data_IF_044102126432
#
_entry.id   IF_044102126432
#
_cell.length_a   1.000
_cell.length_b   1.000
_cell.length_c   1.000
_cell.angle_alpha   90.00
_cell.angle_beta   90.00
_cell.angle_gamma   90.00
#
_symmetry.space_group_name_H-M   'P 1'
#
loop_
_entity.id
_entity.type
_entity.pdbx_description
1 polymer ?
#
# COMPACT_ATOMS: atom_id res chain seq x y z
N UNK A 1 32.71 -21.79 -0.10
CA UNK A 1 31.72 -21.63 0.71
C UNK A 1 30.91 -19.88 0.23
N UNK A 2 29.91 -20.60 -0.75
CA UNK A 2 28.90 -19.47 -1.27
C UNK A 2 28.49 -18.36 -0.57
N UNK A 3 29.14 -16.69 -1.29
CA UNK A 3 28.87 -15.65 -0.61
C UNK A 3 27.10 -15.78 -0.93
N UNK A 4 26.44 -16.01 -1.69
CA UNK A 4 25.10 -16.46 -1.53
C UNK A 4 24.20 -16.77 -0.22
N UNK A 5 24.95 -17.98 0.30
CA UNK A 5 24.30 -18.60 1.01
C UNK A 5 24.34 -18.00 2.39
N UNK A 6 25.49 -17.41 2.74
CA UNK A 6 25.87 -16.45 3.91
C UNK A 6 25.08 -15.44 4.38
N UNK A 7 24.49 -14.78 2.68
CA UNK A 7 23.95 -13.64 2.59
C UNK A 7 22.25 -14.45 3.18
N UNK A 8 21.67 -15.58 2.67
CA UNK A 8 20.61 -15.73 2.65
C UNK A 8 20.17 -16.15 4.09
N UNK A 9 21.46 -16.81 4.80
CA UNK A 9 21.51 -16.90 6.32
C UNK A 9 21.05 -16.16 6.88
N UNK A 10 22.01 -15.02 6.58
CA UNK A 10 22.03 -13.56 7.79
C UNK A 10 20.30 -12.73 7.48
N UNK A 11 19.54 -13.30 6.57
CA UNK A 11 18.58 -12.56 6.53
C UNK A 11 17.52 -13.34 6.84
N UNK A 12 17.74 -14.41 7.16
CA UNK A 12 16.61 -15.72 7.43
C UNK A 12 15.54 -16.51 6.89
N UNK A 13 16.36 -16.87 5.33
CA UNK A 13 15.58 -17.35 4.71
C UNK A 13 16.11 -18.74 4.87
N UNK A 14 17.47 -19.51 5.59
CA UNK A 14 17.41 -20.63 5.94
C UNK A 14 17.35 -20.59 7.69
N UNK A 15 16.83 -21.93 8.01
CA UNK A 15 16.72 -22.24 9.35
C UNK A 15 17.71 -22.52 9.95
N UNK A 16 18.31 -22.02 11.15
CA UNK A 16 19.25 -22.13 12.35
C UNK A 16 17.74 -23.27 13.48
N UNK A 17 18.95 -24.29 13.66
CA UNK A 17 18.04 -25.43 14.94
C UNK A 17 18.38 -24.93 15.92
N UNK A 18 17.23 -24.63 16.48
CA UNK A 18 17.26 -24.47 17.90
C UNK A 18 17.32 -25.56 19.00
N UNK A 19 18.27 -26.02 19.35
CA UNK A 19 18.86 -26.64 20.10
C UNK A 19 17.55 -26.84 21.31
N UNK A 20 17.03 -27.90 22.22
CA UNK A 20 16.13 -28.32 23.20
C UNK A 20 17.13 -28.59 24.30
N UNK A 21 16.98 -27.53 25.31
CA UNK A 21 17.84 -28.00 26.33
C UNK A 21 17.42 -28.69 27.19
N UNK A 22 17.77 -29.52 28.21
CA UNK A 22 17.25 -30.47 29.25
C UNK A 22 17.06 -29.72 30.48
N UNK A 23 15.51 -29.33 30.97
CA UNK A 23 15.42 -29.19 32.03
C UNK A 23 15.64 -29.72 33.18
N UNK A 24 16.45 -29.05 34.57
CA UNK A 24 16.93 -29.47 35.23
C UNK A 24 16.06 -29.28 36.54
N UNK A 25 15.62 -30.97 37.49
CA UNK A 25 15.10 -29.91 38.49
C UNK A 25 16.05 -30.01 39.87
N UNK A 26 15.36 -28.74 40.29
CA UNK A 26 15.84 -28.61 41.19
C UNK A 26 15.49 -29.48 42.77
N UNK A 27 16.45 -30.10 43.74
CA UNK A 27 16.25 -31.00 44.80
C UNK A 27 16.77 -30.02 46.18
N UNK A 28 15.90 -30.06 47.28
CA UNK A 28 16.66 -29.24 48.31
C UNK A 28 17.43 -29.88 49.02
N UNK A 29 18.48 -29.91 48.86
CA UNK A 29 19.86 -30.54 49.61
C UNK A 29 20.53 -30.20 51.27
N UNK A 30 19.67 -30.37 52.11
CA UNK A 30 19.61 -29.60 53.12
C UNK A 30 20.24 -27.65 53.40
N UNK A 31 19.40 -27.12 52.27
CA UNK A 31 19.40 -26.13 52.68
C UNK A 31 19.06 -25.27 53.50
N UNK A 32 19.06 -24.29 54.51
CA UNK A 32 18.10 -23.52 55.05
C UNK A 32 16.71 -22.64 54.47
N UNK A 33 15.99 -22.77 54.81
CA UNK A 33 14.34 -22.09 54.71
C UNK A 33 15.25 -20.60 53.81
N UNK A 34 15.77 -19.92 54.48
CA UNK A 34 16.29 -18.62 53.98
C UNK A 34 16.93 -18.87 52.80
N UNK A 35 17.91 -20.21 52.12
CA UNK A 35 18.29 -19.83 51.41
C UNK A 35 17.27 -20.60 49.96
N UNK A 36 16.65 -21.15 50.27
CA UNK A 36 14.94 -21.40 49.44
C UNK A 36 14.63 -20.51 49.16
N UNK A 37 14.01 -19.27 50.16
CA UNK A 37 13.27 -18.06 49.62
C UNK A 37 14.46 -16.93 48.89
N UNK A 38 15.62 -17.19 49.27
CA UNK A 38 16.26 -16.45 48.10
C UNK A 38 16.43 -16.98 46.64
N UNK A 39 16.78 -18.08 46.95
CA UNK A 39 16.53 -19.00 45.35
C UNK A 39 15.07 -18.37 44.82
N UNK A 40 13.96 -18.45 45.34
CA UNK A 40 12.62 -18.35 44.86
C UNK A 40 13.11 -16.77 43.94
N UNK A 41 13.29 -15.77 45.53
CA UNK A 41 13.19 -14.38 44.53
C UNK A 41 13.78 -14.14 43.59
N UNK A 42 15.09 -14.69 43.44
CA UNK A 42 15.74 -14.81 42.17
C UNK A 42 14.90 -15.14 40.69
N UNK A 43 14.16 -16.64 41.17
CA UNK A 43 13.58 -16.87 39.73
C UNK A 43 12.35 -16.04 39.58
N UNK A 44 11.71 -15.62 40.47
CA UNK A 44 11.04 -14.46 40.29
C UNK A 44 11.27 -13.27 39.54
N UNK A 45 12.50 -12.71 39.88
CA UNK A 45 13.12 -11.64 39.17
C UNK A 45 13.30 -12.03 37.76
N UNK A 46 13.73 -13.13 37.61
CA UNK A 46 13.99 -13.77 36.36
C UNK A 46 13.20 -13.99 35.40
N UNK A 47 11.89 -14.81 35.94
CA UNK A 47 10.71 -14.72 35.27
C UNK A 47 10.25 -13.14 35.03
N UNK A 48 10.35 -12.54 35.29
CA UNK A 48 9.93 -10.87 35.72
C UNK A 48 10.26 -10.31 33.89
N UNK A 49 11.96 -10.40 34.50
CA UNK A 49 12.68 -9.79 33.04
C UNK A 49 12.19 -10.48 31.87
N UNK A 50 12.10 -12.02 31.68
CA UNK A 50 11.30 -12.41 30.76
C UNK A 50 10.14 -12.01 30.25
N UNK A 51 9.61 -11.70 31.09
CA UNK A 51 8.64 -10.84 30.50
C UNK A 51 8.34 -9.65 29.86
N UNK A 52 9.55 -8.94 30.55
CA UNK A 52 9.63 -7.55 29.90
C UNK A 52 10.59 -7.70 28.48
N UNK A 53 11.42 -8.69 28.44
CA UNK A 53 11.96 -9.06 27.13
C UNK A 53 10.95 -9.34 25.90
N UNK A 54 10.00 -10.32 26.32
CA UNK A 54 8.97 -10.45 25.38
C UNK A 54 8.26 -9.54 25.25
N UNK A 55 7.73 -8.61 25.97
CA UNK A 55 7.05 -7.44 25.11
C UNK A 55 7.70 -6.63 24.72
N UNK A 56 8.72 -6.26 24.95
CA UNK A 56 9.98 -6.00 24.53
C UNK A 56 10.20 -6.20 22.64
N UNK A 57 10.27 -7.52 22.76
CA UNK A 57 10.64 -7.80 21.45
C UNK A 57 9.23 -7.97 20.20
N UNK A 58 8.26 -7.89 21.10
CA UNK A 58 6.86 -8.39 20.29
C UNK A 58 7.06 -6.68 20.26
N UNK A 59 6.55 -5.58 20.92
CA UNK A 59 6.36 -4.16 20.23
C UNK A 59 7.50 -3.30 19.76
N UNK A 60 8.90 -3.96 19.63
CA UNK A 60 9.70 -4.06 18.27
C UNK A 60 9.36 -4.44 17.31
N UNK A 61 9.23 -5.58 17.32
CA UNK A 61 8.32 -6.21 15.88
C UNK A 61 6.86 -5.22 15.10
N UNK A 62 6.11 -4.80 16.22
CA UNK A 62 4.90 -4.37 15.78
C UNK A 62 5.50 -2.73 15.14
N UNK A 63 6.67 -2.29 15.85
CA UNK A 63 7.10 -0.87 15.14
C UNK A 63 7.79 -1.22 13.93
N UNK A 64 8.42 -2.33 13.44
CA UNK A 64 8.96 -2.52 12.47
C UNK A 64 8.02 -2.72 11.21
N UNK A 65 6.57 -3.91 11.33
CA UNK A 65 6.12 -3.71 10.48
C UNK A 65 4.98 -2.47 10.34
N UNK A 66 5.13 -1.60 11.16
CA UNK A 66 4.25 0.16 10.97
C UNK A 66 5.19 0.63 9.95
N UNK A 67 7.07 0.89 10.50
CA UNK A 67 7.94 1.50 9.52
C UNK A 67 7.92 1.15 8.22
N UNK A 68 7.80 -0.12 7.89
CA UNK A 68 7.92 -0.80 6.68
C UNK A 68 6.74 -0.39 5.91
N UNK A 69 5.58 -0.54 6.59
CA UNK A 69 4.12 -0.46 6.03
C UNK A 69 4.26 1.04 5.33
N UNK A 70 4.77 2.16 5.97
CA UNK A 70 4.62 3.67 5.78
C UNK A 70 5.66 3.52 4.47
N UNK A 71 7.11 3.10 4.83
CA UNK A 71 7.65 3.29 3.68
C UNK A 71 7.43 2.70 2.21
N UNK A 72 6.65 1.97 2.30
CA UNK A 72 6.48 1.08 1.10
C UNK A 72 5.42 1.52 1.11
N UNK A 73 4.04 2.54 1.66
CA UNK A 73 3.10 3.16 1.18
C UNK A 73 3.43 4.37 0.47
N UNK A 74 4.83 5.47 1.19
CA UNK A 74 4.93 6.08 0.46
C UNK A 74 6.11 6.01 -1.08
N UNK A 75 5.99 4.65 -1.09
CA UNK A 75 7.11 4.13 -3.02
C UNK A 75 6.00 4.49 -3.46
N UNK A 76 5.12 3.22 -3.13
CA UNK A 76 3.73 3.46 -4.07
C UNK A 76 3.30 4.63 -4.43
N UNK A 77 3.18 5.36 -3.68
CA UNK A 77 2.59 7.18 -4.02
C UNK A 77 3.57 7.68 -5.12
N UNK A 78 4.80 7.07 -4.78
CA UNK A 78 6.16 8.29 -5.83
C UNK A 78 5.97 7.30 -7.06
N UNK A 79 5.56 6.38 -7.50
CA UNK A 79 5.23 5.64 -9.10
C UNK A 79 5.83 6.13 -9.78
N UNK A 80 3.65 6.91 -9.83
CA UNK A 80 2.99 7.45 -10.75
C UNK A 80 3.79 8.93 -11.04
N UNK A 81 4.41 9.32 -10.00
CA UNK A 81 4.80 10.72 -10.61
C UNK A 81 6.16 10.61 -11.31
N UNK A 82 6.95 9.45 -10.97
CA UNK A 82 7.99 9.06 -11.85
C UNK A 82 7.82 8.63 -12.87
N UNK A 83 6.83 8.03 -13.22
CA UNK A 83 6.33 7.17 -14.68
C UNK A 83 6.92 7.89 -15.67
N UNK A 84 6.43 9.59 -15.96
CA UNK A 84 6.57 10.71 -17.25
C UNK A 84 8.12 10.28 -17.15
N UNK A 85 8.50 10.68 -16.08
CA UNK A 85 10.10 11.37 -16.06
C UNK A 85 10.88 10.09 -16.35
N UNK A 86 10.54 8.30 -16.16
CA UNK A 86 11.53 7.32 -16.37
C UNK A 86 11.16 7.32 -18.28
N UNK A 87 9.79 7.64 -18.54
CA UNK A 87 10.42 7.03 -20.55
C UNK A 87 11.03 7.59 -21.18
N UNK A 88 12.21 8.93 -20.26
CA UNK A 88 12.83 9.26 -21.34
C UNK A 88 13.90 8.81 -21.13
N UNK A 89 14.29 7.93 -19.83
CA UNK A 89 15.90 6.88 -19.94
C UNK A 89 15.90 6.07 -20.43
N UNK A 90 17.05 6.06 -21.25
CA UNK A 90 17.94 4.67 -21.76
C UNK A 90 17.04 3.73 -21.01
N UNK A 91 16.59 2.73 -22.05
CA UNK A 91 15.91 1.04 -21.60
C UNK A 91 16.81 0.20 -20.54
N UNK A 92 18.47 0.76 -20.48
CA UNK A 92 18.99 -0.04 -19.76
C UNK A 92 19.29 0.75 -18.23
N UNK A 93 18.81 1.98 -18.13
CA UNK A 93 18.79 2.39 -16.89
C UNK A 93 17.73 2.32 -16.41
N UNK A 94 16.30 2.01 -16.91
CA UNK A 94 14.70 1.74 -16.69
C UNK A 94 15.26 0.44 -16.03
N UNK A 95 15.85 -0.69 -16.78
CA UNK A 95 15.92 -1.88 -16.24
C UNK A 95 16.89 -1.75 -15.04
N UNK A 96 17.75 -0.99 -14.61
CA UNK A 96 18.34 -0.95 -13.37
C UNK A 96 17.84 -0.22 -12.30
N UNK A 97 16.89 0.60 -12.41
CA UNK A 97 15.94 1.14 -11.71
C UNK A 97 14.99 0.07 -11.38
N UNK A 98 13.96 -0.61 -12.18
CA UNK A 98 13.54 -1.43 -11.73
C UNK A 98 13.96 -2.38 -10.67
N UNK A 99 15.20 -3.05 -11.09
CA UNK A 99 15.40 -3.93 -10.51
C UNK A 99 16.08 -3.43 -8.83
N UNK A 100 16.66 -2.66 -9.08
CA UNK A 100 16.69 -1.80 -7.78
C UNK A 100 15.35 -1.77 -6.53
N UNK A 101 14.55 -1.18 -7.69
CA UNK A 101 13.27 -1.08 -6.80
C UNK A 101 12.94 -2.16 -5.79
N UNK A 102 12.89 -3.71 -6.86
CA UNK A 102 12.66 -4.71 -6.59
C UNK A 102 13.18 -5.36 -5.26
N UNK A 103 14.57 -5.18 -5.49
CA UNK A 103 15.37 -5.64 -4.04
C UNK A 103 14.85 -5.24 -2.83
N UNK A 104 14.71 -3.36 -3.14
CA UNK A 104 14.34 -3.14 -2.21
C UNK A 104 13.37 -3.21 -1.71
N UNK A 105 12.47 -3.17 -2.52
CA UNK A 105 11.04 -3.74 -2.15
C UNK A 105 11.03 -5.32 -1.22
N UNK A 106 11.47 -6.02 -1.93
CA UNK A 106 11.70 -7.73 -1.35
C UNK A 106 12.14 -7.78 -0.04
N UNK A 107 13.42 -6.97 0.49
CA UNK A 107 13.70 -6.64 1.66
C UNK A 107 12.40 -6.23 2.69
N UNK A 108 12.05 -5.11 2.36
CA UNK A 108 11.11 -4.81 3.25
C UNK A 108 9.77 -5.60 3.75
N UNK A 109 9.43 -6.42 2.52
CA UNK A 109 8.37 -7.21 2.34
C UNK A 109 9.00 -8.58 3.42
N UNK A 110 10.50 -8.66 3.34
CA UNK A 110 10.83 -9.47 4.29
C UNK A 110 11.29 -9.44 5.93
N UNK A 111 11.01 -7.90 6.03
CA UNK A 111 10.83 -7.12 7.46
C UNK A 111 9.77 -7.76 8.03
N UNK A 112 8.60 -7.21 7.32
CA UNK A 112 7.54 -7.45 7.14
C UNK A 112 7.07 -8.86 8.04
N UNK A 113 7.73 -9.66 6.68
CA UNK A 113 7.08 -11.48 6.89
C UNK A 113 7.87 -11.84 8.40
N UNK A 114 9.29 -11.68 8.82
CA UNK A 114 9.94 -12.15 9.64
C UNK A 114 9.30 -11.53 11.22
N UNK A 115 8.55 -9.76 11.10
CA UNK A 115 8.47 -9.43 12.12
C UNK A 115 6.68 -10.07 12.38
N UNK A 116 5.68 -10.43 11.21
CA UNK A 116 4.55 -10.82 12.00
C UNK A 116 4.49 -12.65 11.92
N UNK A 117 5.49 -12.74 11.76
CA UNK A 117 5.63 -14.31 12.55
C UNK A 117 6.16 -14.34 14.03
N UNK A 118 6.28 -13.32 14.82
CA UNK A 118 6.38 -13.12 15.88
C UNK A 118 5.36 -13.01 16.46
N UNK A 119 4.44 -12.08 16.03
CA UNK A 119 2.97 -11.83 16.20
C UNK A 119 1.69 -12.89 16.38
N UNK A 120 2.22 -13.96 15.99
CA UNK A 120 1.59 -15.32 15.75
C UNK A 120 1.35 -15.98 17.22
N UNK A 121 0.18 -15.29 17.90
CA UNK A 121 0.21 -16.10 19.23
C UNK A 121 -0.38 -17.56 19.02
N UNK A 122 -0.89 -18.27 18.50
CA UNK A 122 -1.67 -19.59 17.84
C UNK A 122 0.11 -20.31 17.74
N UNK A 123 1.05 -19.61 17.73
CA UNK A 123 2.70 -20.47 17.00
C UNK A 123 3.34 -20.48 18.26
N UNK A 124 3.64 -20.15 19.11
CA UNK A 124 4.12 -20.64 20.40
C UNK A 124 3.52 -20.64 21.77
N UNK A 125 3.58 -21.71 22.31
CA UNK A 125 3.26 -22.50 23.52
C UNK A 125 4.06 -21.75 24.77
N UNK A 126 3.57 -21.32 25.31
CA UNK A 126 4.35 -20.53 26.10
C UNK A 126 3.31 -21.60 27.43
N UNK A 127 4.50 -21.96 28.59
CA UNK A 127 4.24 -22.63 29.74
C UNK A 127 3.53 -21.45 30.68
N UNK A 128 2.47 -22.04 31.50
CA UNK A 128 2.09 -20.42 32.65
C UNK A 128 1.76 -21.87 34.05
N UNK A 129 1.67 -20.95 34.88
CA UNK A 129 1.05 -21.73 36.40
C UNK A 129 -0.48 -22.27 36.24
N UNK A 130 -0.93 -23.52 37.30
CA UNK A 130 -1.65 -23.96 37.18
C UNK A 130 -2.00 -23.87 38.57
N UNK A 131 -4.02 -23.93 38.30
CA UNK A 131 -4.05 -23.91 40.09
C UNK A 131 -4.24 -25.14 40.56
N UNK A 132 -3.89 -26.19 39.92
CA UNK A 132 -4.26 -27.50 40.29
C UNK A 132 -2.83 -27.92 41.27
N UNK A 133 -1.53 -26.97 41.55
CA UNK A 133 -0.53 -27.38 42.34
C UNK A 133 -1.38 -26.61 43.56
N UNK A 134 -1.50 -25.76 43.47
CA UNK A 134 -2.33 -25.66 45.07
C UNK A 134 -3.82 -26.09 45.50
N UNK A 135 -4.65 -26.40 44.72
CA UNK A 135 -5.97 -27.00 44.55
C UNK A 135 -6.41 -28.28 44.88
N UNK A 136 -5.09 -29.25 43.74
CA UNK A 136 -4.93 -30.17 43.86
C UNK A 136 -5.21 -31.46 45.16
N UNK A 137 -5.77 -32.67 44.76
CA UNK A 137 -5.58 -33.65 46.16
C UNK A 137 -4.27 -33.91 46.74
N UNK A 138 -3.07 -33.70 45.49
CA UNK A 138 -1.75 -34.06 45.55
C UNK A 138 -0.58 -32.70 45.72
N UNK A 139 -1.55 -31.31 46.77
CA UNK A 139 -0.92 -30.23 47.01
C UNK A 139 -0.01 -30.05 48.10
N UNK A 140 1.18 -30.16 48.04
CA UNK A 140 1.88 -29.88 49.45
C UNK A 140 1.41 -29.16 50.42
N UNK A 141 1.41 -29.49 51.50
CA UNK A 141 1.11 -29.23 53.32
C UNK A 141 2.26 -28.75 53.79
N UNK A 142 3.24 -28.92 53.79
CA UNK A 142 4.55 -28.23 54.67
C UNK A 142 4.99 -27.09 53.42
N UNK A 143 5.67 -25.68 54.19
CA UNK A 143 6.34 -24.92 53.58
C UNK A 143 7.50 -25.57 52.66
N UNK A 144 8.36 -26.36 53.01
CA UNK A 144 9.28 -26.37 52.46
C UNK A 144 9.38 -27.22 51.38
N UNK A 145 8.36 -28.43 50.87
CA UNK A 145 8.11 -28.99 49.64
C UNK A 145 7.17 -28.37 48.67
N UNK A 146 6.50 -27.00 49.09
CA UNK A 146 5.79 -25.75 48.89
C UNK A 146 6.23 -25.17 47.81
N UNK A 147 7.60 -24.57 48.59
CA UNK A 147 8.96 -23.74 47.95
C UNK A 147 9.41 -24.60 46.70
N UNK A 148 9.83 -26.03 47.65
CA UNK A 148 10.50 -26.83 46.64
C UNK A 148 9.93 -27.01 45.05
N UNK A 149 8.31 -26.88 44.95
CA UNK A 149 7.30 -27.35 44.14
C UNK A 149 7.41 -25.78 43.37
N UNK A 150 7.28 -24.42 43.95
CA UNK A 150 7.28 -23.15 43.17
C UNK A 150 8.28 -23.05 42.28
N UNK A 151 9.32 -23.24 43.34
CA UNK A 151 10.70 -23.40 42.66
C UNK A 151 11.18 -24.26 40.80
N UNK A 152 10.35 -25.25 41.04
CA UNK A 152 10.67 -26.23 39.88
C UNK A 152 9.52 -25.69 38.96
N UNK A 153 8.47 -25.19 39.50
CA UNK A 153 7.31 -24.97 38.43
C UNK A 153 8.01 -23.24 37.95
N UNK A 154 8.74 -22.64 38.79
CA UNK A 154 8.93 -21.86 37.99
C UNK A 154 10.56 -21.55 36.81
N UNK A 155 11.28 -22.78 37.06
CA UNK A 155 12.52 -23.42 36.57
C UNK A 155 11.82 -23.74 35.06
N UNK A 156 10.92 -24.53 35.01
CA UNK A 156 10.46 -25.05 34.36
C UNK A 156 9.42 -23.98 32.79
N UNK A 157 9.04 -23.00 34.05
CA UNK A 157 8.48 -22.28 33.11
C UNK A 157 9.31 -21.25 32.17
N UNK A 158 10.49 -20.50 33.25
CA UNK A 158 11.71 -19.99 32.38
C UNK A 158 12.32 -20.79 31.38
N UNK A 159 12.89 -21.60 31.31
CA UNK A 159 12.86 -22.69 30.41
C UNK A 159 12.61 -22.71 29.54
N UNK A 160 11.31 -23.67 29.36
CA UNK A 160 10.23 -23.68 28.37
C UNK A 160 9.95 -22.35 27.42
N UNK A 161 9.93 -21.27 28.24
CA UNK A 161 9.19 -20.26 27.59
C UNK A 161 10.54 -19.73 27.22
N UNK A 162 12.08 -19.50 27.75
CA UNK A 162 13.24 -18.99 26.65
C UNK A 162 12.93 -19.52 25.59
N UNK A 163 12.81 -20.18 25.32
CA UNK A 163 13.12 -21.48 24.05
C UNK A 163 12.27 -20.16 23.12
N UNK A 164 11.01 -20.33 23.37
CA UNK A 164 10.16 -19.26 22.72
C UNK A 164 10.71 -18.21 22.27
N UNK A 165 10.86 -17.36 23.42
CA UNK A 165 11.70 -15.99 23.67
C UNK A 165 12.46 -15.60 22.15
N UNK A 166 13.53 -16.82 22.49
CA UNK A 166 14.82 -16.90 21.32
C UNK A 166 14.25 -16.96 20.17
N UNK A 167 13.16 -17.69 19.86
CA UNK A 167 12.54 -17.90 18.88
C UNK A 167 12.36 -16.44 18.19
N UNK A 168 11.51 -15.89 19.10
CA UNK A 168 10.71 -14.78 18.18
C UNK A 168 11.81 -13.75 18.05
N UNK A 169 13.24 -13.44 19.90
CA UNK A 169 14.20 -12.70 19.29
C UNK A 169 14.82 -13.05 17.56
N UNK A 170 15.07 -13.94 17.68
CA UNK A 170 15.90 -14.27 16.11
C UNK A 170 15.20 -14.01 14.70
N UNK A 171 13.49 -13.71 15.32
CA UNK A 171 13.11 -13.41 14.06
C UNK A 171 13.01 -11.98 14.02
N UNK A 172 13.21 -11.38 15.43
CA UNK A 172 13.45 -9.62 14.88
C UNK A 172 14.45 -8.97 14.45
N UNK A 173 15.86 -10.36 14.65
CA UNK A 173 16.96 -10.06 14.02
C UNK A 173 16.91 -10.05 12.56
N UNK A 174 16.42 -11.21 12.41
CA UNK A 174 16.27 -11.35 11.03
C UNK A 174 15.15 -9.99 10.55
N UNK A 175 14.16 -9.71 10.55
CA UNK A 175 13.74 -8.65 10.39
C UNK A 175 14.45 -7.35 10.50
N UNK A 176 14.80 -6.64 11.46
CA UNK A 176 15.99 -5.64 11.66
C UNK A 176 16.82 -5.58 10.53
N UNK A 177 17.82 -6.76 10.17
CA UNK A 177 19.18 -6.90 9.89
C UNK A 177 18.20 -6.97 8.22
N UNK A 178 17.04 -7.35 7.99
CA UNK A 178 16.09 -7.01 6.34
C UNK A 178 15.75 -5.19 5.91
N UNK A 179 15.23 -4.61 7.52
CA UNK A 179 15.13 -3.12 7.23
C UNK A 179 15.89 -2.42 7.20
N UNK A 180 16.98 -2.96 8.12
CA UNK A 180 17.97 -2.19 7.71
C UNK A 180 19.24 -1.78 6.49
N UNK A 181 19.02 -3.09 5.39
CA UNK A 181 19.45 -3.38 4.40
C UNK A 181 18.85 -2.57 3.35
N UNK A 182 17.50 -2.45 3.08
CA UNK A 182 16.36 -2.04 2.53
C UNK A 182 16.81 -0.34 2.65
N UNK A 183 16.63 0.20 4.26
CA UNK A 183 16.61 1.32 4.17
C UNK A 183 17.75 2.23 3.94
N UNK A 184 19.01 1.85 4.16
CA UNK A 184 20.24 2.10 3.50
C UNK A 184 20.15 1.64 1.67
N UNK A 185 20.02 1.16 1.28
CA UNK A 185 19.62 0.91 -0.25
C UNK A 185 18.83 1.83 -0.83
N UNK A 186 17.73 2.16 -0.38
CA UNK A 186 16.59 3.15 -0.39
C UNK A 186 17.15 4.66 -0.29
N UNK A 187 18.06 4.73 0.75
CA UNK A 187 18.57 6.24 0.49
C UNK A 187 19.37 6.46 -0.74
N UNK A 188 20.40 5.17 -0.61
CA UNK A 188 21.56 4.89 -2.13
C UNK A 188 20.44 4.92 -3.34
N UNK A 189 19.34 4.54 -3.20
CA UNK A 189 18.65 4.66 -4.53
C UNK A 189 18.02 5.94 -5.04
N UNK A 190 17.30 6.55 -3.78
CA UNK A 190 17.06 7.72 -4.07
C UNK A 190 18.13 8.92 -4.43
N UNK A 191 19.53 8.79 -3.63
CA UNK A 191 20.50 9.35 -4.12
C UNK A 191 20.93 9.39 -5.45
N UNK A 192 20.42 8.52 -5.66
CA UNK A 192 20.79 7.89 -7.56
C UNK A 192 19.59 8.55 -8.37
N UNK A 193 18.43 8.24 -8.05
CA UNK A 193 17.79 9.09 -9.08
C UNK A 193 17.56 10.22 -8.89
N UNK A 194 18.00 10.89 -7.99
CA UNK A 194 18.02 12.22 -7.77
C UNK A 194 19.07 12.87 -8.73
N UNK A 195 20.40 11.87 -8.71
CA UNK A 195 21.45 12.16 -9.70
C UNK A 195 21.21 12.36 -11.13
N UNK A 196 20.75 11.15 -11.45
CA UNK A 196 20.23 10.61 -13.04
C UNK A 196 19.32 12.10 -13.02
N UNK A 197 18.29 12.42 -12.28
CA UNK A 197 17.30 13.75 -12.64
C UNK A 197 17.90 15.13 -13.22
N UNK A 198 19.23 15.15 -12.76
CA UNK A 198 19.87 16.66 -13.28
C UNK A 198 20.64 16.41 -14.29
N UNK A 199 20.80 14.87 -14.81
CA UNK A 199 21.83 14.87 -16.20
C UNK A 199 20.46 14.45 -17.36
N UNK A 200 19.30 14.29 -16.80
CA UNK A 200 17.76 14.14 -18.08
C UNK A 200 17.96 15.75 -18.76
N UNK A 201 18.45 15.82 -19.18
CA UNK A 201 18.50 16.85 -20.30
C UNK A 201 16.96 17.17 -20.93
N UNK A 202 16.23 17.75 -20.66
CA UNK A 202 14.25 18.28 -20.89
C UNK A 202 14.25 18.88 -21.95
N UNK A 203 15.47 18.08 -22.81
CA UNK A 203 14.75 18.35 -24.44
C UNK A 203 12.87 18.69 -24.32
N UNK A 204 12.19 19.79 -24.15
CA UNK A 204 11.13 19.88 -24.63
C UNK A 204 11.10 18.66 -25.40
N UNK A 205 10.12 17.78 -25.08
CA UNK A 205 8.59 17.50 -26.05
C UNK A 205 8.30 18.19 -26.65
N UNK A 206 8.63 18.80 -28.09
CA UNK A 206 7.64 19.50 -28.96
C UNK A 206 7.13 18.15 -29.53
N UNK A 207 5.93 18.87 -29.05
CA UNK A 207 4.56 18.10 -29.90
C UNK A 207 4.70 17.94 -31.01
N UNK A 208 5.53 16.99 -31.86
CA UNK A 208 5.96 16.93 -33.33
C UNK A 208 4.23 16.51 -33.61
N UNK A 209 3.49 17.99 -33.87
CA UNK A 209 2.56 17.75 -34.55
C UNK A 209 2.82 17.40 -36.22
N UNK A 210 2.77 16.19 -35.91
CA UNK A 210 2.77 15.33 -37.85
C UNK A 210 1.29 16.46 -38.34
N UNK A 211 2.44 17.11 -38.90
CA UNK A 211 1.73 18.45 -39.81
C UNK A 211 0.60 17.82 -40.15
N UNK A 212 -0.93 18.15 -39.45
CA UNK A 212 -2.34 17.74 -39.74
C UNK A 212 -2.33 17.64 -41.42
N UNK A 213 -2.45 16.42 -41.63
CA UNK A 213 -2.35 15.90 -43.06
C UNK A 213 -2.89 17.38 -44.12
N UNK A 214 -2.26 18.25 -45.03
CA UNK A 214 -3.13 19.15 -45.40
C UNK A 214 -4.30 19.07 -46.43
N UNK A 215 -3.90 17.71 -46.80
CA UNK A 215 -5.20 16.86 -47.54
C UNK A 215 -6.21 17.00 -46.50
N UNK A 216 -6.22 16.76 -45.30
CA UNK A 216 -7.38 16.90 -44.33
C UNK A 216 -7.80 18.33 -44.01
N UNK A 217 -7.27 19.13 -44.12
CA UNK A 217 -7.14 20.59 -43.90
C UNK A 217 -8.03 20.96 -45.31
N UNK A 218 -7.88 20.63 -46.23
CA UNK A 218 -8.05 21.00 -47.88
C UNK A 218 -9.84 20.30 -48.02
N UNK A 219 -10.11 18.82 -47.34
CA UNK A 219 -11.13 18.25 -47.24
C UNK A 219 -12.12 19.08 -46.96
N UNK A 220 -11.65 19.35 -45.89
CA UNK A 220 -12.78 20.09 -44.59
C UNK A 220 -12.57 21.25 -45.05
N UNK A 221 -12.01 22.20 -45.38
CA UNK A 221 -12.21 23.40 -46.50
C UNK A 221 -12.86 23.36 -47.49
N UNK A 222 -12.88 22.09 -48.30
CA UNK A 222 -14.25 22.23 -49.27
C UNK A 222 -15.32 21.89 -49.34
N UNK A 223 -15.67 20.90 -48.05
CA UNK A 223 -16.80 20.43 -47.21
C UNK A 223 -17.85 21.41 -47.00
N UNK A 224 -16.92 22.26 -46.14
CA UNK A 224 -17.80 23.85 -45.50
C UNK A 224 -18.01 24.49 -46.73
N UNK A 225 -17.16 25.01 -47.74
CA UNK A 225 -17.96 25.84 -49.02
C UNK A 225 -18.93 25.30 -49.87
N UNK A 226 -18.66 23.93 -49.93
CA UNK A 226 -19.92 23.38 -50.79
C UNK A 226 -21.13 23.10 -49.50
N UNK A 227 -21.11 22.83 -48.43
CA UNK A 227 -21.95 23.04 -47.78
C UNK A 227 -22.59 24.44 -47.78
N UNK A 228 -21.84 25.32 -47.62
CA UNK A 228 -22.48 26.90 -47.82
C UNK A 228 -22.81 27.16 -49.12
N UNK A 229 -22.25 26.49 -50.00
CA UNK A 229 -23.29 26.92 -51.37
C UNK A 229 -24.79 26.17 -51.13
N UNK A 230 -24.63 25.12 -50.93
CA UNK A 230 -25.96 24.63 -50.82
C UNK A 230 -27.39 25.46 -49.84
N UNK A 231 -26.37 25.62 -48.72
CA UNK A 231 -27.14 26.87 -47.89
C UNK A 231 -27.81 27.69 -48.39
N UNK A 232 -26.85 28.52 -49.17
CA UNK A 232 -27.40 29.59 -49.70
C UNK A 232 -28.38 29.48 -50.71
N UNK A 233 -27.78 28.20 -51.60
CA UNK A 233 -29.04 28.15 -52.52
C UNK A 233 -30.50 28.02 -51.76
N UNK A 234 -30.90 26.67 -50.77
CA UNK A 234 -31.64 26.51 -50.02
C UNK A 234 -31.94 28.18 -49.53
N UNK A 235 -31.86 29.21 -48.88
CA UNK A 235 -32.29 30.49 -48.61
C UNK A 235 -32.45 31.17 -49.83
N UNK A 236 -32.01 30.89 -50.98
CA UNK A 236 -32.54 31.75 -52.18
C UNK A 236 -33.77 31.43 -52.76
N UNK A 237 -34.09 30.03 -52.76
CA UNK A 237 -35.49 29.19 -52.89
C UNK A 237 -36.55 29.89 -51.67
N UNK A 238 -36.41 29.73 -50.61
CA UNK A 238 -37.40 30.49 -49.43
C UNK A 238 -37.44 31.71 -49.73
N UNK A 239 -36.63 32.25 -50.03
CA UNK A 239 -37.03 33.75 -49.75
C UNK A 239 -37.69 34.11 -51.54
N UNK A 240 -37.48 33.34 -52.31
CA UNK A 240 -38.53 33.27 -53.78
C UNK A 240 -39.88 32.99 -53.44
N UNK A 241 -39.98 32.04 -52.53
CA UNK A 241 -41.19 31.28 -51.77
C UNK A 241 -42.09 32.22 -51.28
N UNK A 242 -41.59 33.03 -50.58
CA UNK A 242 -41.76 34.03 -49.52
C UNK A 242 -42.33 35.54 -50.02
N UNK A 243 -41.86 35.97 -51.28
CA UNK A 243 -41.72 36.55 -52.13
C UNK A 243 -43.55 36.37 -52.46
N UNK A 244 -43.25 35.40 -53.19
CA UNK A 244 -44.70 34.72 -54.43
C UNK A 244 -46.10 35.09 -53.26
N UNK A 245 -45.28 34.16 -51.65
CA UNK A 245 -46.99 34.20 -50.94
C UNK A 245 -47.21 35.84 -50.58
N UNK A 246 -45.83 37.28 -50.38
CA UNK A 246 -46.32 38.29 -50.45
C UNK A 246 -47.15 39.10 -51.34
N UNK A 247 -47.06 38.77 -52.42
CA UNK A 247 -47.16 39.25 -53.76
C UNK A 247 -48.71 38.29 -53.90
N UNK A 248 -49.25 36.74 -53.30
CA UNK A 248 -50.95 36.18 -53.45
C UNK A 248 -50.92 37.13 -52.48
N UNK A 249 -50.69 37.35 -51.24
CA UNK A 249 -51.44 38.16 -49.77
C UNK A 249 -51.91 39.70 -50.54
N UNK A 250 -50.86 40.46 -50.96
CA UNK A 250 -51.45 41.73 -51.09
C UNK A 250 -52.37 41.24 -52.38
N UNK A 251 -52.81 40.29 -53.45
CA UNK A 251 -53.73 40.16 -53.95
C UNK A 251 -54.73 40.31 -53.56
N UNK A 252 -54.48 38.81 -52.86
CA UNK A 252 -56.30 38.78 -51.47
C UNK A 252 -56.83 40.33 -50.60
N UNK A 253 -55.53 40.83 -50.18
CA UNK A 253 -55.83 41.95 -50.24
C UNK A 253 -56.86 43.09 -50.59
N UNK A 254 -55.85 43.13 -51.58
CA UNK A 254 -56.98 44.01 -52.91
C UNK A 254 -58.49 43.85 -52.90
N UNK A 255 -58.48 42.18 -53.29
CA UNK A 255 -59.82 41.53 -53.78
C UNK A 255 -60.62 41.93 -52.40
N UNK A 256 -60.34 41.52 -51.35
CA UNK A 256 -61.43 42.08 -50.22
C UNK A 256 -61.40 43.05 -50.15
N UNK A 257 -60.54 44.29 -50.67
CA UNK A 257 -60.89 45.24 -49.92
C UNK A 257 -62.20 45.96 -51.10
N UNK A 258 -62.03 45.21 -52.19
CA UNK A 258 -62.64 45.39 -53.41
C UNK A 258 -64.18 45.10 -52.86
N UNK A 259 -64.12 44.27 -52.46
CA UNK A 259 -65.56 42.87 -52.30
C UNK A 259 -66.49 43.88 -51.36
N UNK A 260 -65.45 44.58 -50.13
CA UNK A 260 -66.26 45.04 -49.19
C UNK A 260 -66.33 46.35 -49.31
N UNK A 261 -65.76 47.15 -50.40
CA UNK A 261 -66.26 48.17 -50.86
C UNK A 261 -67.64 48.50 -51.98
N UNK A 262 -67.46 46.99 -52.43
CA UNK A 262 -68.81 47.09 -53.13
C UNK A 262 -69.65 46.41 -52.79
N UNK A 263 -70.22 46.01 -51.66
CA UNK A 263 -71.05 45.17 -50.52
C UNK A 263 -71.41 46.22 -49.95
N UNK A 264 -70.46 47.09 -49.50
CA UNK A 264 -71.08 48.51 -48.59
C UNK A 264 -71.97 49.88 -49.77
N UNK A 265 -71.33 49.62 -50.90
CA UNK A 265 -72.50 50.59 -52.11
C UNK A 265 -73.53 50.04 -52.53
N UNK A 266 -73.65 48.85 -52.20
CA UNK A 266 -74.76 47.83 -52.15
C UNK A 266 -75.92 48.31 -51.29
N UNK A 267 -74.88 48.06 -50.07
CA UNK A 267 -75.78 48.33 -49.30
C UNK A 267 -76.47 49.82 -48.48
N UNK A 268 -75.76 50.79 -49.55
CA UNK A 268 -76.22 52.15 -49.46
C UNK A 268 -77.41 52.49 -50.40
N UNK A 269 -77.53 51.73 -51.50
CA UNK A 269 -78.88 51.52 -52.62
C UNK A 269 -79.97 50.79 -52.33
N UNK A 270 -80.30 50.38 -50.84
CA UNK A 270 -81.29 49.59 -51.01
C UNK A 270 -82.45 50.15 -49.54
N UNK A 271 -81.88 51.27 -49.40
CA UNK A 271 -82.75 52.98 -48.96
C UNK A 271 -83.30 54.11 -49.55
#
# INVERSE_FOLDING_TARGET
MNFIKKYFEHIGLTKEDIESKEIKQYKINGDGISLVIRYLDYLKEQHKHQQERQTTIENKNSQLVGQAGVIISIFTLFIPLLIDKLMDLSLMVLILLILGFVIIMFHYLLTIFHSTKTLGINKYKYATRTTKTVTGSGRKTDELSFLEQEINDLIYIIDTNSVQDNRKASNLIYATRSFRIASFSFVIFTLFIIGISFFISSKPHAIDIKSIDSSIYTKSHKLIQEQQIDYHSEIKEMSNKVSRLENKLFVMDSMYKKILTESINDSINVK
#
